data_IF_268122827207
#
_entry.id   IF_268122827207
#
_cell.length_a   1.000
_cell.length_b   1.000
_cell.length_c   1.000
_cell.angle_alpha   90.00
_cell.angle_beta   90.00
_cell.angle_gamma   90.00
#
_symmetry.space_group_name_H-M   'P 1'
#
loop_
_entity.id
_entity.type
_entity.pdbx_description
1 polymer ?
#
# COMPACT_ATOMS: atom_id res chain seq x y z
N UNK A 1 -4.02 22.21 -9.55
CA UNK A 1 -4.31 21.47 -9.14
C UNK A 1 -3.18 20.50 -8.57
N UNK A 2 -2.66 20.30 -7.83
CA UNK A 2 -2.10 19.20 -7.50
C UNK A 2 -2.49 18.17 -6.28
N UNK A 3 -3.61 17.43 -6.92
CA UNK A 3 -4.22 15.88 -6.37
C UNK A 3 -3.13 15.24 -6.14
N UNK A 4 -3.02 14.88 -4.69
CA UNK A 4 -2.73 14.04 -3.42
C UNK A 4 -3.34 12.72 -2.91
N UNK A 5 -2.97 11.47 -3.35
CA UNK A 5 -3.04 10.52 -2.30
C UNK A 5 -2.73 10.93 -0.95
N UNK A 6 -3.74 10.46 0.17
CA UNK A 6 -3.05 10.15 1.72
C UNK A 6 -2.69 8.85 1.58
N UNK A 7 -1.19 8.79 2.86
CA UNK A 7 0.00 7.81 2.65
C UNK A 7 -1.29 6.96 3.65
N UNK A 8 -1.89 7.55 4.53
CA UNK A 8 -2.45 6.71 5.52
C UNK A 8 -1.99 6.89 7.01
N UNK A 9 -0.80 7.63 6.72
CA UNK A 9 -0.23 8.09 8.15
C UNK A 9 0.03 9.56 8.03
N UNK A 10 -0.56 10.47 9.01
CA UNK A 10 -1.17 11.94 9.32
C UNK A 10 0.37 12.61 9.07
N UNK A 11 1.21 11.70 10.17
CA UNK A 11 2.92 12.76 10.14
C UNK A 11 3.05 13.18 8.51
N UNK A 12 3.71 11.52 8.04
CA UNK A 12 3.81 11.46 6.57
C UNK A 12 3.36 12.60 5.79
N UNK A 13 1.88 12.95 5.87
CA UNK A 13 1.59 13.11 4.87
C UNK A 13 1.55 14.94 5.16
N UNK A 14 1.91 15.20 6.40
CA UNK A 14 2.31 16.69 7.03
C UNK A 14 3.65 16.85 5.79
N UNK A 15 4.63 15.87 6.13
CA UNK A 15 5.70 16.14 5.74
C UNK A 15 5.69 16.01 3.87
N UNK A 16 4.69 15.56 3.28
CA UNK A 16 4.91 15.27 1.88
C UNK A 16 3.78 16.22 1.23
N UNK A 17 3.37 17.21 2.00
CA UNK A 17 2.08 18.24 1.79
C UNK A 17 1.14 17.67 1.38
N UNK A 18 0.41 16.68 2.10
CA UNK A 18 -0.64 15.86 1.92
C UNK A 18 -1.09 14.69 1.07
N UNK A 19 0.28 14.06 0.99
CA UNK A 19 0.52 12.96 0.48
C UNK A 19 1.05 12.51 -0.74
N UNK A 20 1.20 11.30 -1.66
CA UNK A 20 1.76 11.11 -2.61
C UNK A 20 1.29 12.07 -3.80
N UNK A 21 1.76 12.37 -4.98
CA UNK A 21 1.26 13.50 -5.89
C UNK A 21 0.32 12.00 -6.94
N UNK A 22 -0.67 12.19 -7.26
CA UNK A 22 -1.69 11.70 -8.30
C UNK A 22 -1.22 11.61 -9.71
N UNK A 23 -1.85 10.03 -10.05
CA UNK A 23 -1.17 10.30 -11.41
C UNK A 23 0.32 10.31 -11.79
N UNK A 24 1.03 9.94 -10.98
CA UNK A 24 2.69 9.76 -10.63
C UNK A 24 3.37 8.69 -10.21
N UNK A 25 4.41 8.46 -10.60
CA UNK A 25 5.10 7.35 -9.98
C UNK A 25 5.97 7.55 -9.06
N UNK A 26 5.98 7.15 -7.99
CA UNK A 26 6.63 7.13 -6.32
C UNK A 26 7.32 5.75 -6.37
N UNK A 27 8.76 6.16 -5.94
CA UNK A 27 9.69 5.20 -5.66
C UNK A 27 10.15 5.50 -4.17
N UNK A 28 9.96 4.37 -3.51
CA UNK A 28 10.22 4.17 -1.68
C UNK A 28 11.37 3.36 -1.67
N UNK A 29 12.25 3.74 -1.59
CA UNK A 29 14.08 3.51 -1.02
C UNK A 29 14.47 3.56 0.51
N UNK A 30 15.11 2.14 0.95
CA UNK A 30 15.38 2.26 1.87
C UNK A 30 15.76 0.86 2.56
N UNK A 31 17.43 0.64 3.14
CA UNK A 31 17.21 -0.37 3.44
C UNK A 31 16.47 -1.73 3.93
N UNK A 32 16.70 -2.68 4.10
CA UNK A 32 16.18 -4.21 4.20
C UNK A 32 15.62 -3.70 5.93
N UNK A 33 14.30 -4.38 6.20
CA UNK A 33 13.76 -3.71 7.57
C UNK A 33 12.82 -2.59 7.40
N UNK A 34 13.49 -1.38 6.77
CA UNK A 34 13.40 -0.61 6.86
C UNK A 34 11.22 0.11 6.67
N UNK A 35 10.76 -0.56 6.51
CA UNK A 35 9.01 -0.86 6.23
C UNK A 35 8.89 -0.32 5.56
N UNK A 36 9.58 -0.41 3.95
CA UNK A 36 8.97 -0.20 2.39
C UNK A 36 7.72 -0.84 2.32
N UNK A 37 7.73 -2.04 2.50
CA UNK A 37 6.39 -2.92 2.00
C UNK A 37 5.63 -2.58 2.70
N UNK A 38 5.28 -2.16 3.96
CA UNK A 38 4.32 -1.88 5.06
C UNK A 38 3.87 -0.68 4.40
N UNK A 39 5.05 0.21 4.50
CA UNK A 39 4.22 1.95 3.94
C UNK A 39 3.63 1.32 2.09
N UNK A 40 4.01 0.84 1.73
CA UNK A 40 3.16 0.48 0.14
C UNK A 40 2.02 0.03 0.57
N UNK A 41 1.62 -0.97 1.25
CA UNK A 41 0.31 -1.69 1.77
C UNK A 41 -0.82 -0.35 2.42
N UNK A 42 0.10 -0.21 3.54
CA UNK A 42 -1.10 1.29 3.76
C UNK A 42 -1.30 1.87 3.32
N UNK A 43 -0.49 2.63 2.53
CA UNK A 43 -0.90 3.62 1.29
C UNK A 43 -2.01 2.85 0.53
N UNK A 44 -1.76 1.32 -0.20
CA UNK A 44 -2.79 0.92 -0.94
C UNK A 44 -3.99 0.35 -0.07
N UNK A 45 -4.24 -0.15 1.22
CA UNK A 45 -5.35 -0.32 1.98
C UNK A 45 -6.18 1.08 2.03
N UNK A 46 -4.98 1.79 2.27
CA UNK A 46 -5.89 3.33 2.71
C UNK A 46 -6.85 3.99 1.74
N UNK A 47 -6.44 3.92 0.09
CA UNK A 47 -6.74 4.28 -0.76
C UNK A 47 -7.90 3.01 -1.51
N UNK A 48 -7.86 2.18 -1.09
CA UNK A 48 -8.56 1.05 -2.13
C UNK A 48 -10.16 1.13 -1.70
N UNK A 49 -10.68 1.77 -2.95
CA UNK A 49 -12.16 1.96 -2.53
C UNK A 49 -12.48 0.73 -3.23
N UNK A 50 -14.24 0.92 -4.07
CA UNK A 50 -14.74 0.05 -5.04
C UNK A 50 -14.45 0.85 -6.50
N UNK A 51 -14.77 1.90 -6.45
CA UNK A 51 -14.20 2.64 -7.54
C UNK A 51 -13.18 3.01 -7.97
N UNK A 52 -12.10 2.58 -6.74
CA UNK A 52 -10.45 2.63 -7.06
C UNK A 52 -9.74 1.36 -6.53
N UNK A 53 -9.65 0.54 -6.71
CA UNK A 53 -9.38 -0.80 -6.54
C UNK A 53 -7.62 -0.43 -6.03
N UNK A 54 -6.82 -1.23 -5.69
CA UNK A 54 -5.46 -1.29 -5.56
C UNK A 54 -5.34 -2.46 -5.66
N UNK A 55 -3.74 -2.75 -6.41
CA UNK A 55 -3.34 -3.98 -6.94
C UNK A 55 -1.68 -4.13 -6.60
N UNK A 56 -1.32 -4.96 -5.59
CA UNK A 56 -0.08 -5.08 -5.19
C UNK A 56 0.31 -6.68 -5.83
N UNK A 57 1.85 -5.94 -6.17
CA UNK A 57 2.61 -6.86 -7.18
C UNK A 57 3.49 -7.88 -5.42
N UNK A 58 3.42 -8.96 -5.61
CA UNK A 58 4.97 -9.52 -5.20
C UNK A 58 5.69 -9.89 -6.02
N UNK A 59 6.69 -9.92 -5.10
CA UNK A 59 8.42 -10.87 -6.52
C UNK A 59 8.31 -11.87 -6.31
N UNK A 60 8.90 -13.13 -6.53
CA UNK A 60 9.69 -14.16 -5.96
C UNK A 60 10.26 -14.46 -4.73
N UNK A 61 11.31 -13.44 -4.44
CA UNK A 61 11.59 -12.91 -3.14
C UNK A 61 11.35 -12.63 -1.80
N UNK A 62 9.83 -12.20 -2.22
CA UNK A 62 8.77 -12.08 -1.03
C UNK A 62 7.40 -12.68 -1.10
N UNK A 63 7.42 -14.20 -1.17
CA UNK A 63 5.82 -14.83 -0.96
C UNK A 63 4.99 -14.07 -0.60
N UNK A 64 3.61 -14.29 -1.64
CA UNK A 64 2.52 -13.44 -1.12
C UNK A 64 2.18 -13.82 0.30
N UNK A 65 2.01 -15.07 0.72
CA UNK A 65 1.69 -15.95 1.82
C UNK A 65 2.22 -14.86 2.91
N UNK A 66 3.22 -14.77 2.89
CA UNK A 66 4.31 -14.38 3.90
C UNK A 66 3.75 -12.61 3.94
N UNK A 67 3.82 -11.74 3.44
CA UNK A 67 3.48 -10.70 2.58
C UNK A 67 2.07 -10.24 3.70
N UNK A 68 0.69 -11.37 2.96
CA UNK A 68 -0.93 -10.78 3.75
C UNK A 68 -0.52 -11.48 5.52
N UNK A 69 0.20 -12.47 5.64
CA UNK A 69 0.63 -13.08 7.07
C UNK A 69 1.17 -12.13 8.06
N UNK A 70 1.96 -11.05 7.38
CA UNK A 70 2.49 -10.16 8.30
C UNK A 70 1.27 -9.12 8.09
N UNK A 71 1.08 -8.86 6.96
CA UNK A 71 0.06 -7.53 6.69
C UNK A 71 -1.20 -7.86 7.93
N UNK A 72 -1.29 -8.98 8.01
CA UNK A 72 -2.75 -9.11 8.79
C UNK A 72 -2.52 -8.85 10.32
N UNK A 73 -1.76 -7.99 10.91
CA UNK A 73 -0.88 -8.31 11.86
C UNK A 73 -1.35 -6.53 12.22
N UNK A 74 -1.59 -6.09 11.25
CA UNK A 74 -1.07 -4.18 10.94
C UNK A 74 -2.45 -3.61 10.91
N UNK A 75 -2.92 -2.91 11.38
CA UNK A 75 -4.16 -2.05 12.07
C UNK A 75 -5.28 -1.68 10.37
N UNK A 76 -3.88 -1.26 9.50
CA UNK A 76 -4.46 -0.97 8.21
C UNK A 76 -5.13 -1.85 7.42
N UNK A 77 -4.82 -3.30 7.98
CA UNK A 77 -5.31 -4.47 7.09
C UNK A 77 -6.34 -4.62 7.23
N UNK A 78 -7.15 -4.61 6.05
CA UNK A 78 -8.78 -4.97 6.38
C UNK A 78 -8.90 -6.16 5.41
N UNK A 79 -9.23 -7.38 6.00
CA UNK A 79 -9.57 -8.89 5.24
C UNK A 79 -11.00 -8.32 4.70
N UNK A 80 -12.11 -7.37 4.30
CA UNK A 80 -13.15 -7.50 3.71
C UNK A 80 -13.06 -6.76 2.62
N UNK A 81 -11.70 -6.00 2.53
CA UNK A 81 -10.76 -5.29 0.88
C UNK A 81 -10.58 -6.12 0.38
N UNK A 82 -10.01 -7.38 0.64
CA UNK A 82 -9.66 -8.29 -0.20
C UNK A 82 -10.77 -9.31 -0.95
N UNK A 83 -12.03 -9.67 0.36
CA UNK A 83 -13.06 -10.19 -0.35
C UNK A 83 -13.97 -9.27 -1.11
N UNK A 84 -14.20 -8.32 -1.13
CA UNK A 84 -15.04 -6.98 -1.94
C UNK A 84 -13.95 -6.88 -3.43
N UNK A 85 -12.69 -7.18 -3.37
CA UNK A 85 -12.06 -6.95 -4.41
C UNK A 85 -11.47 -5.56 -4.75
N UNK A 86 -11.44 -4.58 -3.58
CA UNK A 86 -10.77 -3.35 -3.29
C UNK A 86 -9.34 -3.60 -3.50
N UNK A 87 -8.52 -4.53 -2.69
CA UNK A 87 -7.20 -4.48 -2.65
C UNK A 87 -6.94 -6.12 -3.36
N UNK A 88 -6.73 -6.14 -3.82
CA UNK A 88 -6.00 -7.60 -4.56
C UNK A 88 -4.98 -7.79 -4.47
N UNK A 89 -3.92 -9.04 -4.36
CA UNK A 89 -2.32 -9.39 -4.49
C UNK A 89 -2.71 -10.15 -5.57
N UNK A 90 -1.32 -9.72 -6.69
CA UNK A 90 -0.34 -11.11 -7.67
C UNK A 90 0.54 -10.91 -8.49
N UNK A 91 1.08 -12.22 -7.70
CA UNK A 91 2.43 -12.80 -7.76
C UNK A 91 3.13 -12.47 -9.19
N UNK A 92 4.07 -12.24 -9.84
CA UNK A 92 5.23 -11.58 -10.92
C UNK A 92 6.22 -12.72 -10.62
N UNK A 93 5.62 -14.10 -10.31
CA UNK A 93 6.29 -15.41 -10.32
C UNK A 93 7.89 -15.27 -9.44
#
# INVERSE_FOLDING_TARGET
MNDRIPTGSRRLDEILHGGLPLNAISLIVGVPGSGKTILSQQVAFRNATTERPALFFSTMSEPLDKIVRFGSTLEFFDPKALQDGRMMYEDLG
#
